data_IF_317432039857
#
_entry.id   IF_317432039857
#
_cell.length_a   1.000
_cell.length_b   1.000
_cell.length_c   1.000
_cell.angle_alpha   90.00
_cell.angle_beta   90.00
_cell.angle_gamma   90.00
#
_symmetry.space_group_name_H-M   'P 1'
#
loop_
_entity.id
_entity.type
_entity.pdbx_description
1 polymer ?
#
# COMPACT_ATOMS: atom_id res chain seq x y z
N UNK A 1 -4.04 -19.11 -4.82
CA UNK A 1 -2.96 -18.33 -3.89
C UNK A 1 -3.17 -16.96 -5.16
N UNK A 2 -2.51 -15.83 -4.20
CA UNK A 2 -2.46 -14.60 -4.31
C UNK A 2 -0.89 -14.40 -4.53
N UNK A 3 -0.70 -13.61 -5.55
CA UNK A 3 0.65 -13.49 -6.41
C UNK A 3 0.56 -11.96 -6.55
N UNK A 4 1.20 -11.38 -5.93
CA UNK A 4 1.61 -9.81 -6.39
C UNK A 4 2.33 -9.57 -7.82
N UNK A 5 2.11 -8.69 -8.78
CA UNK A 5 2.65 -9.04 -9.62
C UNK A 5 4.03 -8.05 -9.54
N UNK A 6 3.67 -7.05 -8.83
CA UNK A 6 5.08 -6.13 -8.61
C UNK A 6 5.99 -7.18 -7.75
N UNK A 7 5.79 -8.57 -6.14
CA UNK A 7 6.51 -9.02 -5.57
C UNK A 7 7.00 -10.05 -6.30
N UNK A 8 6.48 -10.59 -7.90
CA UNK A 8 6.96 -11.14 -8.95
C UNK A 8 8.33 -10.84 -9.52
N UNK A 9 8.06 -9.65 -9.89
CA UNK A 9 9.02 -8.63 -10.86
C UNK A 9 10.58 -8.72 -9.60
N UNK A 10 10.23 -9.18 -8.53
CA UNK A 10 12.01 -8.62 -7.68
C UNK A 10 12.35 -9.83 -8.00
N UNK A 11 11.87 -11.13 -8.06
CA UNK A 11 12.81 -11.99 -8.69
C UNK A 11 12.96 -12.77 -9.93
N UNK A 12 11.56 -12.28 -10.89
CA UNK A 12 11.80 -12.46 -12.19
C UNK A 12 11.48 -10.91 -13.31
N UNK A 13 12.64 -10.09 -14.41
CA UNK A 13 12.19 -9.22 -14.95
C UNK A 13 11.21 -9.48 -15.84
N UNK A 14 9.71 -9.95 -15.47
CA UNK A 14 8.68 -9.72 -16.31
C UNK A 14 8.43 -8.46 -16.92
N UNK A 15 8.03 -8.05 -18.32
CA UNK A 15 7.49 -7.24 -18.31
C UNK A 15 5.98 -6.88 -18.71
N UNK A 16 5.77 -8.36 -18.68
CA UNK A 16 4.73 -8.28 -19.50
C UNK A 16 3.35 -8.05 -18.28
N UNK A 17 1.79 -7.74 -18.60
CA UNK A 17 1.08 -7.39 -17.75
C UNK A 17 0.59 -8.79 -17.16
N UNK A 18 -0.22 -8.73 -15.88
CA UNK A 18 -0.89 -9.57 -15.17
C UNK A 18 -1.76 -10.43 -16.05
N UNK A 19 -2.44 -10.42 -17.57
CA UNK A 19 -3.29 -11.21 -18.02
C UNK A 19 -2.22 -12.01 -18.75
N UNK A 20 -1.33 -11.50 -18.81
CA UNK A 20 -0.49 -12.44 -20.40
C UNK A 20 0.52 -13.52 -18.97
N UNK A 21 0.82 -12.89 -18.13
CA UNK A 21 1.60 -13.84 -16.68
C UNK A 21 0.52 -14.38 -16.58
N UNK A 22 -0.68 -14.40 -16.24
CA UNK A 22 -1.92 -15.76 -15.91
C UNK A 22 -1.89 -16.81 -16.81
N UNK A 23 -1.80 -16.05 -18.42
CA UNK A 23 -2.24 -17.31 -19.17
C UNK A 23 -1.02 -18.05 -19.30
N UNK A 24 -0.18 -17.78 -19.33
CA UNK A 24 1.32 -18.20 -19.18
C UNK A 24 1.48 -19.38 -18.20
N UNK A 25 0.99 -18.88 -16.85
CA UNK A 25 0.88 -19.59 -15.95
C UNK A 25 -0.13 -21.25 -16.23
N UNK A 26 -1.12 -20.56 -16.42
CA UNK A 26 -2.08 -21.49 -16.94
C UNK A 26 -2.01 -22.70 -17.56
N UNK A 27 -1.03 -22.18 -18.62
CA UNK A 27 -0.29 -23.00 -19.72
C UNK A 27 0.79 -24.00 -18.69
N UNK A 28 0.97 -23.79 -17.48
CA UNK A 28 1.64 -24.74 -17.05
C UNK A 28 1.19 -25.46 -15.74
N UNK A 29 -0.22 -25.25 -16.36
CA UNK A 29 -1.40 -25.81 -14.88
C UNK A 29 -1.47 -25.40 -14.01
N UNK A 30 -1.00 -23.57 -13.59
CA UNK A 30 -1.17 -22.86 -12.37
C UNK A 30 -2.28 -21.91 -13.31
N UNK A 31 -3.69 -22.60 -12.92
CA UNK A 31 -5.17 -21.82 -13.46
C UNK A 31 -4.81 -20.74 -12.95
N UNK A 32 -5.34 -19.38 -13.69
CA UNK A 32 -5.36 -17.82 -13.04
C UNK A 32 -7.25 -18.13 -12.89
N UNK A 33 -7.40 -17.56 -11.66
CA UNK A 33 -8.72 -17.60 -11.40
C UNK A 33 -9.57 -16.15 -11.56
N UNK A 34 -8.61 -14.91 -10.52
CA UNK A 34 -8.89 -13.89 -11.27
C UNK A 34 -7.39 -13.02 -11.24
N UNK A 35 -7.49 -11.57 -11.51
CA UNK A 35 -7.20 -10.42 -11.36
C UNK A 35 -7.61 -9.45 -10.21
N UNK A 36 -7.21 -9.20 -9.43
CA UNK A 36 -7.43 -8.16 -8.24
C UNK A 36 -7.05 -7.11 -8.53
N UNK A 37 -7.40 -5.91 -8.93
CA UNK A 37 -7.35 -4.74 -8.38
C UNK A 37 -7.34 -3.86 -6.85
N UNK A 38 -6.31 -4.00 -6.16
CA UNK A 38 -7.20 -4.00 -4.59
C UNK A 38 -7.50 -2.27 -4.56
N UNK A 39 -6.63 -1.29 -4.91
CA UNK A 39 -6.72 -0.15 -4.67
C UNK A 39 -7.39 0.75 -6.30
N UNK A 40 -8.27 0.00 -6.73
CA UNK A 40 -8.94 0.58 -7.84
C UNK A 40 -10.23 1.55 -7.15
N UNK A 41 -10.44 1.23 -6.15
CA UNK A 41 -11.73 2.47 -5.67
C UNK A 41 -10.61 3.47 -5.20
N UNK A 42 -9.88 3.80 -5.31
CA UNK A 42 -8.64 5.15 -4.46
C UNK A 42 -7.87 5.55 -5.74
N UNK A 43 -8.14 5.73 -7.16
CA UNK A 43 -7.08 5.71 -8.06
C UNK A 43 -7.65 7.11 -8.80
N UNK A 44 -8.85 7.92 -8.32
CA UNK A 44 -8.87 8.90 -8.81
C UNK A 44 -8.90 9.88 -7.92
N UNK A 45 -7.89 9.28 -6.74
CA UNK A 45 -7.77 10.56 -5.65
C UNK A 45 -5.92 10.99 -5.86
N UNK A 46 -6.06 12.28 -5.55
CA UNK A 46 -4.77 12.90 -5.91
C UNK A 46 -4.15 13.53 -4.36
N UNK A 47 -3.05 13.95 -4.38
CA UNK A 47 -2.31 14.25 -3.37
C UNK A 47 -2.27 16.04 -3.83
N UNK A 48 -2.89 16.24 -2.64
CA UNK A 48 -3.24 17.65 -2.53
C UNK A 48 -2.37 18.55 -1.34
N UNK A 49 -1.93 20.08 -1.43
CA UNK A 49 -1.26 20.34 -0.42
C UNK A 49 -2.31 21.99 0.06
N UNK A 50 -2.42 21.58 1.27
CA UNK A 50 -3.26 22.72 2.34
C UNK A 50 -2.54 23.86 2.17
N UNK A 51 -3.04 24.73 1.44
CA UNK A 51 -2.29 26.36 1.68
C UNK A 51 -2.58 27.28 2.89
N UNK A 52 -4.06 26.77 3.01
CA UNK A 52 -4.44 27.70 4.37
C UNK A 52 -5.61 27.43 4.46
N UNK A 53 -5.92 27.64 5.77
CA UNK A 53 -6.75 26.72 7.09
C UNK A 53 -6.86 28.12 7.96
N UNK A 54 -8.30 28.33 7.78
CA UNK A 54 -9.25 29.63 8.23
C UNK A 54 -10.90 29.00 9.16
N UNK A 55 -11.04 29.27 10.02
CA UNK A 55 -11.77 28.77 11.36
C UNK A 55 -13.48 29.41 9.75
N UNK A 56 -14.34 28.62 10.43
CA UNK A 56 -15.70 28.19 9.52
C UNK A 56 -16.21 29.84 10.04
N UNK A 57 -17.15 30.62 9.11
CA UNK A 57 -17.08 31.76 9.80
C UNK A 57 -18.81 31.73 10.84
N UNK A 58 -19.90 30.16 10.07
CA UNK A 58 -20.73 29.58 11.75
C UNK A 58 -20.42 28.21 11.65
N UNK A 59 -19.13 28.00 12.67
CA UNK A 59 -19.01 26.46 13.05
C UNK A 59 -17.75 26.47 13.64
N UNK A 60 -18.17 26.21 14.77
CA UNK A 60 -16.77 26.03 15.74
C UNK A 60 -15.44 24.49 15.76
N UNK A 61 -16.47 23.96 14.55
CA UNK A 61 -15.68 22.26 14.41
C UNK A 61 -15.00 22.61 13.42
N UNK A 62 -15.65 23.08 12.38
CA UNK A 62 -15.25 23.40 10.61
C UNK A 62 -14.17 24.16 10.47
N UNK A 63 -12.94 24.12 9.17
CA UNK A 63 -12.47 24.50 8.79
C UNK A 63 -12.76 24.83 7.77
N UNK A 64 -12.16 25.87 6.70
CA UNK A 64 -12.24 26.18 5.57
C UNK A 64 -10.67 26.62 4.92
N UNK A 65 -10.53 25.46 3.94
CA UNK A 65 -9.05 25.26 3.59
C UNK A 65 -8.69 25.48 2.26
N UNK A 66 -7.78 26.20 1.72
CA UNK A 66 -7.32 26.55 0.38
C UNK A 66 -6.28 25.02 -0.05
N UNK A 67 -6.63 24.20 -0.95
CA UNK A 67 -6.14 23.23 -1.32
C UNK A 67 -5.42 23.28 -2.82
N UNK A 68 -3.92 23.01 -3.03
CA UNK A 68 -3.67 22.67 -4.41
C UNK A 68 -3.65 21.57 -4.53
N UNK A 69 -4.28 20.87 -5.57
CA UNK A 69 -4.63 19.96 -5.52
C UNK A 69 -3.67 19.23 -7.30
N UNK A 70 -3.11 19.89 -8.20
CA UNK A 70 -2.70 19.95 -9.10
C UNK A 70 -3.47 20.50 -10.14
N UNK A 71 -4.59 21.40 -9.96
CA UNK A 71 -5.63 21.69 -10.85
C UNK A 71 -5.26 22.84 -11.22
N UNK A 72 -5.85 23.75 -12.26
CA UNK A 72 -5.63 24.82 -12.96
C UNK A 72 -6.23 25.85 -11.84
N UNK A 73 -6.76 25.89 -11.06
CA UNK A 73 -7.64 26.67 -9.74
C UNK A 73 -7.07 25.90 -8.45
N UNK A 74 -6.84 26.43 -7.47
CA UNK A 74 -7.14 26.12 -6.00
C UNK A 74 -8.54 25.69 -5.55
N UNK A 75 -8.23 24.79 -5.04
CA UNK A 75 -9.91 24.48 -4.56
C UNK A 75 -9.89 24.66 -3.16
N UNK A 76 -11.01 25.49 -2.61
CA UNK A 76 -12.02 26.00 -1.57
C UNK A 76 -12.84 24.41 -0.87
N UNK A 77 -12.15 24.10 -0.04
CA UNK A 77 -12.69 22.68 1.05
C UNK A 77 -13.04 23.18 2.37
N UNK A 78 -14.11 22.92 2.72
CA UNK A 78 -13.99 22.67 4.13
C UNK A 78 -14.32 21.11 4.55
N UNK A 79 -13.10 21.40 5.52
CA UNK A 79 -13.10 20.38 6.64
C UNK A 79 -13.33 20.18 8.00
N UNK A 80 -13.92 19.04 8.53
CA UNK A 80 -14.03 18.71 10.07
C UNK A 80 -13.10 18.19 10.57
N UNK A 81 -12.19 17.70 10.10
CA UNK A 81 -10.90 17.33 10.45
C UNK A 81 -10.26 17.97 12.04
N UNK A 82 -9.65 17.83 13.15
CA UNK A 82 -9.06 18.56 14.24
C UNK A 82 -7.44 18.58 13.91
N UNK A 83 -7.08 17.40 13.14
CA UNK A 83 -5.97 17.82 12.85
C UNK A 83 -5.18 17.90 11.54
N UNK A 84 -6.30 18.66 10.58
CA UNK A 84 -5.83 19.54 9.45
C UNK A 84 -4.98 20.90 9.31
N UNK A 85 -3.93 21.03 8.96
CA UNK A 85 -2.73 22.32 9.26
C UNK A 85 -2.45 22.71 7.82
N UNK A 86 -2.46 24.09 7.93
CA UNK A 86 -1.84 24.61 6.51
C UNK A 86 -0.47 23.88 6.46
N UNK A 87 0.75 23.85 4.81
CA UNK A 87 1.79 22.96 5.15
C UNK A 87 1.85 21.63 4.68
N UNK A 88 0.21 21.33 5.24
CA UNK A 88 0.52 19.96 4.74
C UNK A 88 -0.03 18.89 3.84
N UNK A 89 0.67 17.75 3.52
CA UNK A 89 0.09 16.78 2.23
C UNK A 89 -1.19 16.22 2.82
N UNK A 90 -1.80 16.09 1.93
CA UNK A 90 -3.18 15.62 2.31
C UNK A 90 -3.74 14.59 0.67
N UNK A 91 -4.70 13.47 1.28
CA UNK A 91 -5.19 12.91 -0.15
C UNK A 91 -6.61 13.92 -0.24
N UNK A 92 -6.73 14.14 -1.80
CA UNK A 92 -8.11 15.06 -2.06
C UNK A 92 -8.91 14.21 -3.07
N UNK A 93 -10.03 14.09 -2.26
CA UNK A 93 -11.09 13.48 -3.93
C UNK A 93 -11.69 14.70 -4.57
N UNK A 94 -11.23 14.67 -5.69
CA UNK A 94 -11.87 16.20 -6.78
C UNK A 94 -13.54 15.60 -6.75
N UNK A 95 -14.06 16.76 -6.99
CA UNK A 95 -15.64 16.57 -7.38
C UNK A 95 -15.74 15.53 -8.68
N UNK A 96 -16.51 14.82 -8.73
CA UNK A 96 -17.10 13.75 -9.39
C UNK A 96 -16.36 12.28 -9.11
N UNK A 97 -15.16 12.26 -8.02
CA UNK A 97 -14.56 10.90 -7.31
C UNK A 97 -15.47 10.35 -6.91
N UNK A 98 -15.51 8.62 -6.97
CA UNK A 98 -16.57 7.84 -6.18
C UNK A 98 -15.44 6.97 -5.24
N UNK A 99 -15.94 7.24 -3.97
CA UNK A 99 -15.34 6.68 -2.82
C UNK A 99 -15.43 5.37 -2.90
N UNK A 100 -14.57 4.85 -1.60
CA UNK A 100 -14.81 3.23 -1.74
C UNK A 100 -16.19 2.54 -0.90
N UNK A 101 -16.79 3.86 -0.47
CA UNK A 101 -18.00 3.19 0.20
C UNK A 101 -19.41 3.41 -0.87
N UNK A 102 -18.91 3.88 -2.41
CA UNK A 102 -19.84 4.70 -3.10
C UNK A 102 -20.89 5.71 -3.03
N UNK A 103 -19.68 6.60 -1.99
CA UNK A 103 -20.34 7.88 -2.47
C UNK A 103 -19.50 8.82 -3.26
N UNK A 104 -20.09 9.58 -4.23
CA UNK A 104 -19.67 10.17 -4.96
C UNK A 104 -19.52 11.81 -4.62
N UNK A 105 -17.98 12.06 -4.89
CA UNK A 105 -17.79 13.45 -4.45
C UNK A 105 -18.30 14.53 -5.19
N UNK A 106 -19.68 15.47 -4.61
CA UNK A 106 -19.96 16.77 -5.32
C UNK A 106 -19.64 18.05 -4.68
N UNK A 107 -19.93 18.84 -5.57
CA UNK A 107 -19.87 20.31 -4.92
C UNK A 107 -21.10 20.55 -3.72
N UNK A 108 -20.37 20.92 -2.82
CA UNK A 108 -21.42 21.27 -1.54
C UNK A 108 -21.32 22.23 -1.15
N UNK A 109 -22.34 22.70 0.03
CA UNK A 109 -22.72 24.00 0.77
C UNK A 109 -22.81 23.91 1.82
N UNK A 110 -21.56 23.96 2.81
CA UNK A 110 -21.55 23.53 4.18
C UNK A 110 -21.64 24.51 4.90
N UNK A 111 -22.48 24.76 5.71
CA UNK A 111 -23.25 26.01 6.52
C UNK A 111 -22.75 27.49 5.58
N UNK A 112 -22.92 27.30 4.37
CA UNK A 112 -23.38 28.34 3.07
C UNK A 112 -21.94 28.94 2.58
N UNK A 113 -21.06 27.94 3.71
CA UNK A 113 -19.47 27.80 2.59
C UNK A 113 -19.70 26.63 1.51
N UNK A 114 -18.84 27.19 0.08
CA UNK A 114 -19.10 25.88 -0.74
C UNK A 114 -17.91 25.46 -0.28
N UNK A 115 -17.97 23.60 -0.64
CA UNK A 115 -16.63 23.31 -1.02
C UNK A 115 -16.41 22.28 -1.91
N UNK A 116 -15.73 22.24 -2.55
CA UNK A 116 -15.08 21.93 -3.86
C UNK A 116 -14.29 20.39 -4.11
N UNK A 117 -14.76 19.63 -3.05
CA UNK A 117 -13.94 18.29 -3.07
C UNK A 117 -13.50 17.74 -1.36
N UNK A 118 -13.08 16.87 -0.84
CA UNK A 118 -13.03 16.26 0.47
C UNK A 118 -11.40 15.97 0.54
N UNK A 119 -10.96 16.19 1.43
CA UNK A 119 -9.62 15.89 2.00
C UNK A 119 -10.08 14.58 3.42
N UNK A 120 -9.37 13.43 2.66
CA UNK A 120 -9.83 11.63 2.61
C UNK A 120 -9.05 12.12 4.32
N UNK A 121 -9.40 11.03 5.35
CA UNK A 121 -9.32 9.79 6.04
C UNK A 121 -8.54 8.37 5.74
N UNK A 122 -7.64 7.95 5.96
CA UNK A 122 -7.44 6.32 6.05
C UNK A 122 -8.73 5.70 6.00
N UNK A 123 -9.55 5.73 6.50
CA UNK A 123 -10.79 4.75 7.02
C UNK A 123 -11.49 4.87 5.64
N UNK A 124 -11.76 6.69 5.11
CA UNK A 124 -12.34 6.60 3.92
C UNK A 124 -12.02 6.54 2.17
N UNK A 125 -10.36 5.86 2.27
CA UNK A 125 -9.66 5.48 1.84
C UNK A 125 -10.11 3.51 1.47
N UNK A 126 -10.36 3.20 2.40
CA UNK A 126 -10.29 1.74 2.85
C UNK A 126 -8.61 1.11 3.20
N UNK A 127 -7.61 2.38 3.64
CA UNK A 127 -6.52 2.06 4.15
C UNK A 127 -6.46 1.51 5.55
N UNK A 128 -7.26 2.08 6.25
CA UNK A 128 -7.31 1.60 7.83
C UNK A 128 -8.35 1.93 8.35
N UNK A 129 -8.46 1.05 9.70
CA UNK A 129 -9.65 1.69 10.51
C UNK A 129 -9.72 2.93 11.19
N UNK A 130 -8.45 3.90 11.09
CA UNK A 130 -8.38 5.07 11.92
C UNK A 130 -9.17 5.97 10.72
N UNK A 131 -9.59 7.31 11.99
CA UNK A 131 -10.90 7.53 11.60
C UNK A 131 -10.61 9.32 12.71
N UNK A 132 -9.37 9.16 13.21
CA UNK A 132 -9.47 10.42 14.08
C UNK A 132 -8.79 11.72 13.26
N UNK A 133 -8.88 11.66 11.98
CA UNK A 133 -8.57 12.61 11.47
C UNK A 133 -8.47 12.47 9.88
N UNK A 134 -7.61 13.69 9.19
CA UNK A 134 -7.07 13.43 7.88
C UNK A 134 -5.68 12.77 7.73
N UNK A 135 -5.69 11.47 7.17
CA UNK A 135 -4.27 11.59 6.76
C UNK A 135 -3.52 12.10 5.98
N UNK A 136 -1.96 12.34 6.80
CA UNK A 136 -1.24 13.50 6.70
C UNK A 136 -0.05 12.73 5.77
N UNK A 137 0.39 12.90 4.54
CA UNK A 137 1.50 12.63 3.93
C UNK A 137 2.47 13.42 4.05
N UNK A 138 3.72 12.16 3.83
CA UNK A 138 5.00 13.26 3.76
C UNK A 138 5.04 14.24 3.08
N UNK A 139 6.09 15.26 2.83
CA UNK A 139 5.81 16.69 2.88
C UNK A 139 6.78 16.10 1.09
N UNK A 140 7.12 15.33 0.84
CA UNK A 140 8.05 15.59 -0.43
C UNK A 140 7.14 14.73 -1.56
N UNK A 141 5.89 14.16 -1.24
CA UNK A 141 5.38 14.28 -2.38
C UNK A 141 5.03 15.14 -3.38
N UNK A 142 4.53 14.73 -4.45
CA UNK A 142 4.24 15.88 -5.38
C UNK A 142 2.70 16.01 -5.88
N UNK A 143 2.61 17.51 -5.76
CA UNK A 143 0.99 17.84 -5.27
C UNK A 143 0.74 17.08 -6.82
N UNK A 144 -0.49 16.90 -6.88
CA UNK A 144 -1.52 15.96 -8.30
C UNK A 144 -1.05 14.85 -8.89
N UNK A 145 -0.07 14.25 -8.11
CA UNK A 145 0.29 12.97 -8.31
C UNK A 145 -1.12 12.05 -8.02
N UNK A 146 -1.38 10.95 -8.05
CA UNK A 146 -2.26 9.82 -8.13
C UNK A 146 -2.07 9.57 -6.70
N UNK A 147 -2.53 9.51 -5.58
CA UNK A 147 -2.40 8.78 -4.49
C UNK A 147 -2.04 7.35 -4.18
N UNK A 148 -2.46 6.32 -5.45
CA UNK A 148 -1.86 5.09 -5.39
C UNK A 148 -0.37 4.82 -5.88
N UNK A 149 0.03 5.60 -6.79
CA UNK A 149 1.14 6.37 -7.19
C UNK A 149 2.16 6.40 -6.18
N UNK A 150 1.59 7.30 -5.52
CA UNK A 150 3.00 8.09 -4.19
C UNK A 150 2.78 7.31 -3.16
N UNK A 151 1.62 6.58 -3.03
CA UNK A 151 2.54 5.50 -1.84
C UNK A 151 2.65 4.24 -2.34
N UNK A 152 2.87 3.82 -3.34
CA UNK A 152 3.40 2.79 -3.93
C UNK A 152 2.59 1.70 -4.34
N UNK A 153 0.77 2.24 -4.44
CA UNK A 153 0.07 0.97 -3.68
C UNK A 153 -0.63 0.35 -5.67
N UNK A 154 -0.24 0.98 -6.14
CA UNK A 154 -0.63 0.87 -7.91
C UNK A 154 -0.01 -0.96 -7.92
N UNK A 155 -0.68 -1.72 -7.96
CA UNK A 155 -0.42 -3.16 -7.92
C UNK A 155 -1.53 -4.00 -8.56
N UNK A 156 -1.23 -4.97 -9.28
CA UNK A 156 -2.13 -6.43 -9.52
C UNK A 156 -1.79 -7.15 -8.80
N UNK A 157 -3.30 -8.15 -8.66
CA UNK A 157 -2.88 -9.28 -7.95
C UNK A 157 -3.38 -10.30 -8.63
N UNK A 158 -2.81 -11.76 -8.87
CA UNK A 158 -3.48 -12.73 -9.40
C UNK A 158 -3.50 -14.12 -8.73
N UNK A 159 -4.40 -13.92 -8.65
CA UNK A 159 -5.19 -15.13 -8.00
C UNK A 159 -5.38 -16.05 -8.98
N UNK A 160 -4.25 -17.01 -8.01
CA UNK A 160 -3.65 -18.49 -8.85
C UNK A 160 -4.41 -19.82 -8.30
N UNK A 161 -5.00 -20.48 -9.01
CA UNK A 161 -5.48 -22.11 -8.77
C UNK A 161 -4.21 -23.25 -8.61
N UNK A 162 -4.17 -23.32 -6.72
CA UNK A 162 -2.84 -24.44 -6.67
C UNK A 162 -3.32 -25.66 -6.57
N UNK A 163 -3.36 -26.44 -7.59
CA UNK A 163 -3.55 -27.87 -7.37
C UNK A 163 -2.83 -28.67 -5.98
N UNK A 164 -3.37 -29.74 -5.40
CA UNK A 164 -2.45 -30.34 -4.54
C UNK A 164 -1.26 -30.91 -4.23
N UNK A 165 -1.12 -31.60 -5.79
CA UNK A 165 0.33 -31.77 -5.65
C UNK A 165 1.32 -30.70 -6.55
N UNK A 166 1.25 -29.87 -6.43
CA UNK A 166 1.60 -28.29 -6.47
C UNK A 166 2.36 -27.33 -5.57
N UNK A 167 2.39 -27.79 -4.19
CA UNK A 167 2.54 -27.14 -3.14
C UNK A 167 3.73 -26.76 -2.65
N UNK A 168 4.78 -26.44 -3.63
CA UNK A 168 6.35 -26.32 -4.16
C UNK A 168 5.54 -24.57 -4.63
N UNK A 169 4.10 -24.26 -5.38
CA UNK A 169 3.58 -22.97 -5.41
C UNK A 169 2.68 -22.51 -4.69
N UNK A 170 2.54 -22.94 -3.58
CA UNK A 170 2.69 -21.91 -2.84
C UNK A 170 3.26 -21.20 -2.19
N UNK A 171 4.08 -20.37 -2.30
CA UNK A 171 5.28 -19.41 -2.05
C UNK A 171 5.06 -18.85 -3.39
N UNK A 172 5.64 -17.41 -3.12
CA UNK A 172 5.86 -16.29 -4.60
C UNK A 172 6.71 -16.86 -4.93
N UNK A 173 7.91 -16.90 -4.35
CA UNK A 173 9.18 -18.08 -4.94
C UNK A 173 8.66 -18.63 -5.59
N UNK A 174 7.93 -19.70 -5.39
CA UNK A 174 7.54 -21.14 -6.37
C UNK A 174 6.91 -20.69 -7.70
N UNK A 175 5.95 -19.91 -7.26
CA UNK A 175 5.57 -19.05 -9.14
C UNK A 175 6.17 -18.21 -9.49
N UNK A 176 7.22 -17.72 -8.85
CA UNK A 176 8.64 -16.85 -9.60
C UNK A 176 9.58 -17.78 -10.42
N UNK A 177 8.96 -19.29 -10.12
CA UNK A 177 10.27 -20.18 -10.86
C UNK A 177 9.25 -20.88 -11.97
N UNK A 178 8.28 -20.79 -11.53
CA UNK A 178 7.36 -21.19 -13.03
C UNK A 178 7.31 -20.10 -13.83
N UNK A 179 7.10 -18.65 -13.45
CA UNK A 179 7.20 -17.72 -14.44
C UNK A 179 8.46 -17.15 -15.18
N UNK A 180 9.61 -17.75 -14.51
CA UNK A 180 10.68 -17.91 -14.93
C UNK A 180 10.79 -18.88 -15.98
N UNK A 181 10.76 -19.90 -16.42
CA UNK A 181 10.22 -21.19 -16.83
C UNK A 181 9.44 -20.37 -18.01
N UNK A 182 8.17 -19.97 -17.79
CA UNK A 182 7.13 -19.78 -18.83
C UNK A 182 8.00 -18.40 -20.01
N UNK A 183 8.36 -17.68 -19.16
CA UNK A 183 8.65 -16.73 -19.60
C UNK A 183 10.60 -16.47 -20.38
N UNK A 184 11.01 -17.89 -20.26
CA UNK A 184 12.93 -17.90 -20.01
C UNK A 184 12.94 -16.58 -19.72
N UNK A 185 13.00 -16.62 -18.68
CA UNK A 185 13.90 -15.34 -17.83
C UNK A 185 14.47 -16.06 -16.94
N UNK A 186 15.61 -15.27 -16.32
CA UNK A 186 16.50 -15.55 -15.15
C UNK A 186 15.61 -15.10 -14.11
N UNK A 187 15.53 -16.08 -12.90
CA UNK A 187 15.45 -15.75 -11.62
C UNK A 187 16.49 -15.35 -11.03
N UNK A 188 16.18 -14.57 -10.03
CA UNK A 188 16.57 -13.77 -9.30
C UNK A 188 16.57 -14.19 -7.62
N UNK A 189 17.01 -14.50 -6.69
CA UNK A 189 17.18 -14.73 -5.62
C UNK A 189 17.33 -13.53 -4.70
N UNK A 190 16.83 -12.57 -3.94
CA UNK A 190 16.99 -11.52 -2.89
C UNK A 190 19.13 -11.90 -2.21
N UNK A 191 19.52 -10.98 -1.96
CA UNK A 191 20.94 -10.99 -1.44
C UNK A 191 20.05 -11.14 -0.25
N UNK A 192 20.03 -11.96 1.01
CA UNK A 192 20.19 -11.29 2.18
C UNK A 192 21.73 -11.26 2.78
N UNK A 193 21.76 -10.08 3.20
CA UNK A 193 22.66 -9.48 4.28
C UNK A 193 22.61 -8.90 5.80
N UNK A 194 23.07 -9.57 6.87
CA UNK A 194 23.12 -9.43 7.87
C UNK A 194 24.20 -8.62 8.62
N UNK A 195 24.52 -7.79 8.39
CA UNK A 195 25.43 -6.72 9.42
C UNK A 195 25.81 -7.06 10.71
N UNK A 196 25.87 -8.32 11.56
CA UNK A 196 25.95 -8.60 12.20
C UNK A 196 27.21 -8.04 13.79
N UNK A 197 26.92 -7.59 14.69
CA UNK A 197 27.60 -6.65 15.60
C UNK A 197 27.39 -7.43 17.05
N UNK A 198 28.72 -7.07 16.95
CA UNK A 198 28.50 -7.58 19.07
C UNK A 198 29.19 -8.70 19.38
N UNK A 199 28.89 -9.55 20.61
CA UNK A 199 29.31 -10.31 21.15
C UNK A 199 28.98 -11.66 20.20
N UNK A 200 29.45 -12.81 20.09
CA UNK A 200 29.23 -14.12 19.67
C UNK A 200 27.77 -14.33 20.52
N UNK A 201 26.27 -14.76 19.84
CA UNK A 201 25.11 -15.30 20.15
C UNK A 201 25.39 -16.64 21.05
N UNK A 202 26.37 -17.38 20.98
CA UNK A 202 26.61 -18.47 21.69
C UNK A 202 27.16 -17.83 23.09
N UNK A 203 27.69 -17.04 23.25
CA UNK A 203 28.03 -16.70 24.34
C UNK A 203 27.04 -16.07 25.18
N UNK A 204 25.93 -15.69 24.86
CA UNK A 204 24.88 -14.94 25.33
C UNK A 204 23.50 -16.25 25.59
N UNK A 205 23.54 -16.98 24.81
CA UNK A 205 22.56 -17.73 24.70
C UNK A 205 22.52 -19.07 24.40
N UNK A 206 22.14 -20.32 25.35
CA UNK A 206 22.69 -21.39 25.13
C UNK A 206 20.68 -22.36 23.71
N UNK A 207 21.44 -23.21 22.97
CA UNK A 207 20.25 -23.61 22.24
C UNK A 207 20.37 -24.96 22.76
N UNK A 208 19.98 -26.05 23.33
CA UNK A 208 19.68 -27.81 23.45
C UNK A 208 18.81 -28.07 22.72
N UNK A 209 18.95 -29.17 22.04
CA UNK A 209 17.65 -29.64 21.14
C UNK A 209 17.91 -31.19 21.55
N UNK A 210 16.83 -31.81 22.63
CA UNK A 210 16.93 -32.72 23.29
C UNK A 210 16.68 -34.33 22.38
N UNK A 211 15.94 -33.54 21.44
CA UNK A 211 15.60 -34.96 20.14
C UNK A 211 15.87 -34.30 19.13
N UNK A 212 16.71 -34.47 18.69
CA UNK A 212 17.41 -34.23 17.18
C UNK A 212 16.74 -34.71 16.30
N UNK A 213 15.84 -35.66 16.67
CA UNK A 213 14.97 -36.61 14.97
C UNK A 213 13.85 -35.96 15.03
N UNK A 214 13.46 -35.41 16.21
CA UNK A 214 12.16 -34.18 16.14
C UNK A 214 11.96 -33.03 15.52
N UNK A 215 13.30 -32.31 15.99
CA UNK A 215 14.11 -31.06 15.50
C UNK A 215 15.48 -31.42 15.08
N UNK A 216 15.27 -31.54 13.67
CA UNK A 216 16.87 -31.50 12.68
C UNK A 216 17.79 -30.51 13.14
N UNK A 217 17.29 -29.33 13.24
CA UNK A 217 17.56 -28.13 12.62
C UNK A 217 16.80 -26.75 13.29
N UNK A 218 17.40 -26.06 14.26
CA UNK A 218 17.29 -24.50 14.74
C UNK A 218 18.43 -23.25 14.98
N UNK A 219 18.12 -22.27 14.74
CA UNK A 219 18.53 -21.11 14.27
C UNK A 219 17.95 -19.80 15.41
N UNK A 220 18.90 -19.61 16.11
CA UNK A 220 18.49 -18.80 16.94
C UNK A 220 18.82 -17.12 16.67
N UNK A 221 18.09 -15.96 16.17
CA UNK A 221 19.17 -14.64 16.25
C UNK A 221 18.77 -13.49 17.39
N UNK A 222 19.92 -12.99 18.59
CA UNK A 222 19.57 -12.05 19.47
C UNK A 222 19.54 -10.42 18.59
N UNK A 223 18.22 -9.82 18.88
CA UNK A 223 18.52 -8.57 18.70
C UNK A 223 18.51 -7.48 19.75
N UNK A 224 19.32 -6.78 19.62
CA UNK A 224 19.52 -6.07 20.89
C UNK A 224 18.78 -4.23 20.40
N UNK A 225 18.84 -3.46 21.66
CA UNK A 225 18.44 -1.98 21.57
C UNK A 225 17.31 -1.79 21.07
N UNK A 226 16.39 -2.70 21.21
CA UNK A 226 14.90 -2.63 20.09
C UNK A 226 13.97 -1.99 21.44
N UNK A 227 13.29 -0.42 20.62
CA UNK A 227 12.47 0.21 20.92
C UNK A 227 11.36 -0.33 20.47
N UNK A 228 10.28 -0.70 20.76
CA UNK A 228 8.68 -1.30 20.82
C UNK A 228 8.11 0.56 20.92
N UNK A 229 7.44 0.07 19.29
CA UNK A 229 6.96 1.29 18.90
C UNK A 229 5.34 1.13 18.27
N UNK A 230 4.24 1.66 17.48
CA UNK A 230 4.32 1.37 16.23
C UNK A 230 4.15 0.88 15.26
N UNK A 231 4.39 0.23 14.39
CA UNK A 231 4.44 -0.43 13.10
C UNK A 231 4.71 1.43 12.05
N UNK A 232 5.29 1.38 11.45
CA UNK A 232 6.11 2.47 10.38
C UNK A 232 4.45 3.01 9.36
#
# INVERSE_FOLDING_TARGET
MLLSLKWLREFVPVEAGAQEVGDRLTMLGLELEDIIHPYDAIKDIVVGHVLTKEAHPDSDHLAVCTVDAGQEEVLNIVCGAPNVAAGQKVPVALVGTTMPGGMVIKKAKLRGVPSFGMICSERELGLSEDHNGIMVLPEDFKVGTRLVDALDLDTEILEIGITPNRGDCLSVLGLAREAALAFKLPLTLPKVHVDARGADCASEWAVSIPNPDLCPFYQLRLVEGVTIRQSP
#
